data_IF_721973535850
#
_entry.id   IF_721973535850
#
_cell.length_a   1.000
_cell.length_b   1.000
_cell.length_c   1.000
_cell.angle_alpha   90.00
_cell.angle_beta   90.00
_cell.angle_gamma   90.00
#
_symmetry.space_group_name_H-M   'P 1'
#
loop_
_entity.id
_entity.type
_entity.pdbx_description
1 polymer ?
#
# COMPACT_ATOMS: atom_id res chain seq x y z
N UNK A 1 -6.14 17.17 5.59
CA UNK A 1 -5.93 16.66 6.74
C UNK A 1 -5.98 15.21 6.72
N UNK A 2 -5.19 14.49 7.10
CA UNK A 2 -5.47 12.73 7.00
C UNK A 2 -5.96 12.12 8.48
N UNK A 3 -6.73 11.37 8.01
CA UNK A 3 -7.07 10.80 9.52
C UNK A 3 -6.83 9.35 9.66
N UNK A 4 -7.25 8.74 10.74
CA UNK A 4 -6.61 7.34 11.33
C UNK A 4 -7.13 6.22 10.57
N UNK A 5 -8.33 6.34 9.31
CA UNK A 5 -9.36 5.71 8.96
C UNK A 5 -8.03 5.55 7.36
N UNK A 6 -8.13 7.06 7.43
CA UNK A 6 -7.52 7.06 5.71
C UNK A 6 -5.71 6.43 5.43
N UNK A 7 -4.79 6.83 7.04
CA UNK A 7 -4.24 6.41 7.29
C UNK A 7 -3.96 4.26 7.18
N UNK A 8 -5.14 4.06 7.84
CA UNK A 8 -5.01 2.09 8.24
C UNK A 8 -5.11 1.95 6.21
N UNK A 9 -6.38 2.51 5.62
CA UNK A 9 -6.79 2.47 4.64
C UNK A 9 -4.90 2.49 3.20
N UNK A 10 -4.47 3.23 3.85
CA UNK A 10 -3.44 3.95 3.18
C UNK A 10 -2.29 2.29 3.47
N UNK A 11 -2.33 2.04 4.88
CA UNK A 11 -1.49 0.64 5.33
C UNK A 11 -1.20 -0.61 4.76
N UNK A 12 -2.91 -0.34 4.96
CA UNK A 12 -3.68 -2.17 4.06
C UNK A 12 -3.32 -2.21 2.47
N UNK A 13 -3.33 -1.11 2.10
CA UNK A 13 -2.75 -0.98 0.30
C UNK A 13 -1.82 -0.94 0.17
N UNK A 14 -0.34 -0.63 1.10
CA UNK A 14 1.17 -0.52 0.23
C UNK A 14 1.10 -1.80 0.77
N UNK A 15 0.78 -2.54 2.10
CA UNK A 15 1.07 -3.80 2.11
C UNK A 15 0.63 -5.16 1.42
N UNK A 16 -0.37 -4.48 0.14
CA UNK A 16 -0.71 -5.80 -0.75
C UNK A 16 0.41 -5.10 -2.15
N UNK A 17 1.33 -3.99 -1.74
CA UNK A 17 2.24 -3.89 -3.20
C UNK A 17 3.49 -4.59 -2.38
N UNK A 18 3.91 -3.95 -0.74
CA UNK A 18 5.40 -4.23 -0.35
C UNK A 18 5.32 -6.20 -0.52
N UNK A 19 4.23 -6.69 -0.13
CA UNK A 19 4.56 -8.10 -0.07
C UNK A 19 3.66 -9.08 -1.09
N UNK A 20 4.05 -9.77 -1.30
CA UNK A 20 3.36 -11.36 -1.77
C UNK A 20 2.10 -11.63 -1.19
N UNK A 21 1.18 -11.02 -1.36
CA UNK A 21 -0.12 -11.47 -0.39
C UNK A 21 -0.89 -13.05 -0.60
N UNK A 22 -0.04 -14.08 -1.56
CA UNK A 22 -0.61 -15.39 -1.94
C UNK A 22 0.44 -15.86 -0.92
N UNK A 23 1.78 -15.85 -0.78
CA UNK A 23 2.26 -16.33 0.07
C UNK A 23 2.17 -15.29 1.25
N UNK A 24 1.51 -14.68 1.85
CA UNK A 24 1.44 -13.52 2.85
C UNK A 24 0.40 -14.54 3.59
N UNK A 25 -1.09 -14.42 3.14
CA UNK A 25 -1.96 -15.96 3.56
C UNK A 25 -1.63 -17.16 3.56
N UNK A 26 -0.22 -17.69 3.34
CA UNK A 26 0.43 -19.02 3.49
C UNK A 26 1.25 -18.50 4.91
N UNK A 27 1.50 -17.49 5.38
CA UNK A 27 1.99 -17.13 6.68
C UNK A 27 3.55 -17.26 6.50
N UNK A 28 4.23 -16.79 4.96
CA UNK A 28 4.94 -16.45 4.40
C UNK A 28 4.83 -14.97 4.04
N UNK A 29 6.21 -14.12 5.04
CA UNK A 29 6.94 -12.98 4.66
C UNK A 29 7.31 -13.17 3.57
N UNK A 30 6.87 -12.55 1.99
CA UNK A 30 7.92 -12.72 0.74
C UNK A 30 7.69 -11.38 0.62
N UNK A 31 8.71 -10.08 0.28
CA UNK A 31 8.85 -8.72 -0.34
C UNK A 31 9.03 -8.42 -1.75
N UNK A 32 8.47 -7.50 -1.95
CA UNK A 32 8.31 -6.99 -3.14
C UNK A 32 9.64 -6.32 -3.31
N UNK A 33 10.54 -6.70 -2.96
CA UNK A 33 12.01 -6.04 -3.69
C UNK A 33 11.90 -4.47 -4.52
N UNK A 34 11.09 -5.13 -5.98
CA UNK A 34 11.06 -4.10 -7.03
C UNK A 34 10.09 -2.39 -6.35
N UNK A 35 9.68 -2.54 -5.60
CA UNK A 35 8.29 -2.03 -5.11
C UNK A 35 9.36 -1.28 -3.35
N UNK A 36 9.90 -2.20 -2.87
CA UNK A 36 10.06 -1.78 -1.78
C UNK A 36 11.61 -0.50 -2.07
N UNK A 37 12.27 -0.60 -3.15
CA UNK A 37 13.19 0.11 -3.25
C UNK A 37 12.85 1.70 -3.37
N UNK A 38 11.33 2.20 -4.49
CA UNK A 38 11.24 3.00 -4.65
C UNK A 38 11.31 4.20 -3.51
N UNK A 39 11.28 5.37 -3.85
CA UNK A 39 11.09 6.52 -3.23
C UNK A 39 9.30 6.92 -3.41
N UNK A 40 8.52 7.28 -2.52
CA UNK A 40 7.50 8.22 -2.10
C UNK A 40 6.85 8.00 -3.54
N UNK A 41 7.48 9.11 -4.29
CA UNK A 41 6.98 9.61 -5.31
C UNK A 41 7.05 8.59 -6.44
N UNK A 42 7.86 7.88 -6.93
CA UNK A 42 7.81 6.61 -7.68
C UNK A 42 6.59 5.87 -7.38
N UNK A 43 6.56 5.39 -6.07
CA UNK A 43 5.34 4.58 -5.82
C UNK A 43 4.66 5.12 -5.61
N UNK A 44 4.07 6.64 -5.75
CA UNK A 44 2.40 6.96 -5.99
C UNK A 44 2.32 7.22 -7.32
N UNK A 45 3.54 7.29 -8.32
CA UNK A 45 3.69 7.14 -10.07
C UNK A 45 2.86 5.65 -10.02
N UNK A 46 3.18 4.35 -9.25
CA UNK A 46 2.98 2.96 -9.67
C UNK A 46 1.69 3.30 -9.17
N UNK A 47 1.20 3.23 -8.14
CA UNK A 47 -0.53 3.49 -7.49
C UNK A 47 -1.33 4.36 -8.61
N UNK A 48 -0.81 5.62 -9.12
CA UNK A 48 -1.72 6.47 -10.45
C UNK A 48 -1.79 5.51 -11.34
N UNK A 49 -0.59 4.75 -11.35
CA UNK A 49 -1.15 4.12 -12.92
C UNK A 49 -1.74 3.05 -12.76
N UNK A 50 -1.91 1.88 -11.80
CA UNK A 50 -2.58 1.14 -11.52
C UNK A 50 -4.20 1.55 -11.20
N UNK A 51 -4.39 2.66 -10.64
CA UNK A 51 -5.76 3.02 -10.55
C UNK A 51 -6.36 3.64 -11.93
N UNK A 52 -5.32 4.54 -12.62
CA UNK A 52 -5.93 4.22 -14.28
C UNK A 52 -6.35 3.62 -15.17
N UNK A 53 -5.57 2.28 -15.14
CA UNK A 53 -5.95 0.83 -15.81
C UNK A 53 -7.12 0.22 -15.07
N UNK A 54 -7.02 0.19 -13.84
CA UNK A 54 -8.08 -0.12 -12.92
C UNK A 54 -9.64 0.47 -13.12
N UNK A 55 -9.20 1.96 -13.53
CA UNK A 55 -10.89 2.60 -13.57
C UNK A 55 -11.46 2.59 -14.65
N UNK A 56 -10.62 1.41 -15.43
CA UNK A 56 -11.79 1.24 -16.69
C UNK A 56 -12.67 -0.51 -16.66
N UNK A 57 -12.63 -0.93 -15.76
CA UNK A 57 -13.51 -1.71 -15.19
C UNK A 57 -14.16 -1.27 -13.86
N UNK A 58 -15.73 -1.84 -13.61
CA UNK A 58 -16.81 -1.58 -12.89
C UNK A 58 -16.19 -0.44 -11.29
N UNK A 59 -16.95 0.09 -10.66
CA UNK A 59 -16.57 0.55 -9.79
C UNK A 59 -16.38 -0.40 -8.31
N UNK A 60 -15.32 -0.73 -8.07
CA UNK A 60 -14.70 -1.41 -7.13
C UNK A 60 -14.48 -0.72 -5.65
N UNK A 61 -14.48 -0.93 -4.38
CA UNK A 61 -14.38 -1.11 -3.06
C UNK A 61 -13.01 -0.83 -3.39
N UNK A 62 -11.78 -1.36 -3.94
CA UNK A 62 -10.42 -1.46 -3.86
C UNK A 62 -10.12 -0.17 -4.59
N UNK A 63 -10.86 0.47 -5.55
CA UNK A 63 -10.71 2.16 -6.33
C UNK A 63 -10.52 2.78 -5.41
N UNK A 64 -11.15 2.90 -4.57
CA UNK A 64 -11.41 3.78 -3.42
C UNK A 64 -10.51 3.98 -2.47
N UNK A 65 -10.48 2.57 -2.19
CA UNK A 65 -9.25 2.77 -0.91
C UNK A 65 -7.68 3.21 -1.74
N UNK A 66 -7.61 2.42 -2.99
CA UNK A 66 -6.39 3.07 -3.69
C UNK A 66 -6.41 4.10 -3.89
N UNK A 67 -7.67 5.48 -4.39
CA UNK A 67 -8.06 6.87 -4.35
C UNK A 67 -7.25 7.35 -3.17
N UNK A 68 -7.85 6.96 -2.30
CA UNK A 68 -7.76 7.46 -0.52
C UNK A 68 -6.12 7.39 -0.43
N UNK A 69 -5.24 6.23 -0.39
CA UNK A 69 -4.27 5.96 -0.50
C UNK A 69 -3.12 6.68 -1.24
N UNK A 70 -3.62 6.93 -2.38
CA UNK A 70 -3.20 8.36 -3.03
C UNK A 70 -3.05 9.58 -2.40
N UNK A 71 -4.27 10.39 -2.24
CA UNK A 71 -4.38 11.15 -1.49
C UNK A 71 -3.31 11.33 -0.44
N UNK A 72 -3.81 10.53 0.53
CA UNK A 72 -2.90 10.20 1.43
C UNK A 72 -1.04 10.58 1.39
N UNK A 73 -0.79 9.71 1.02
CA UNK A 73 0.77 10.08 0.16
C UNK A 73 1.22 11.05 -0.49
N UNK A 74 -0.06 11.78 -1.24
CA UNK A 74 0.51 13.04 -1.80
C UNK A 74 0.61 14.41 -0.35
N UNK A 75 -0.30 13.82 0.58
CA UNK A 75 -0.03 15.00 1.73
C UNK A 75 0.97 15.00 2.40
N UNK A 76 1.97 13.16 2.58
CA UNK A 76 2.70 12.54 3.37
C UNK A 76 4.32 13.17 2.90
N UNK A 77 4.97 14.03 3.86
CA UNK A 77 6.21 13.64 3.48
C UNK A 77 7.22 12.58 3.28
N UNK A 78 8.41 12.70 3.12
CA UNK A 78 9.23 11.79 2.94
C UNK A 78 9.36 10.97 4.02
N UNK A 79 9.71 11.70 4.65
CA UNK A 79 10.06 10.97 6.33
C UNK A 79 8.85 10.51 7.14
N UNK A 80 7.66 10.67 6.89
CA UNK A 80 6.55 10.12 7.58
C UNK A 80 5.94 8.93 6.66
N UNK A 81 6.58 9.24 5.13
CA UNK A 81 5.98 7.61 4.47
C UNK A 81 7.57 6.43 5.14
N UNK A 82 8.38 6.89 5.50
CA UNK A 82 9.45 6.34 5.98
C UNK A 82 8.76 5.47 6.93
N UNK A 83 8.38 6.05 7.69
CA UNK A 83 7.90 5.61 9.40
C UNK A 83 6.84 4.72 8.95
N UNK A 84 5.64 4.89 7.95
CA UNK A 84 4.69 4.13 7.57
C UNK A 84 5.28 2.67 6.84
N UNK A 85 6.08 3.21 6.15
CA UNK A 85 7.04 1.63 5.15
C UNK A 85 7.54 0.26 6.48
N UNK A 86 8.12 1.24 7.52
CA UNK A 86 8.84 0.59 8.55
C UNK A 86 7.62 0.00 9.56
N UNK A 87 6.52 0.76 9.76
CA UNK A 87 5.41 0.37 10.68
C UNK A 87 4.52 -1.11 9.72
N UNK A 88 4.34 -1.06 8.37
CA UNK A 88 4.29 -1.88 7.99
C UNK A 88 4.94 -3.38 7.40
N UNK A 89 6.73 -2.84 7.68
CA UNK A 89 7.46 -3.87 7.76
C UNK A 89 7.65 -4.83 8.78
N UNK A 90 7.44 -4.22 10.20
CA UNK A 90 7.00 -4.93 11.08
C UNK A 90 5.53 -5.78 11.26
N UNK A 91 4.60 -6.05 10.41
CA UNK A 91 4.13 -6.80 10.86
C UNK A 91 4.27 -8.32 10.18
N UNK A 92 3.72 -9.49 10.51
CA UNK A 92 4.05 -10.59 10.46
C UNK A 92 2.78 -11.28 10.24
N UNK A 93 2.69 -12.17 8.70
CA UNK A 93 1.45 -13.03 8.31
C UNK A 93 1.20 -13.90 9.82
N UNK A 94 -0.41 -13.71 10.07
CA UNK A 94 -0.90 -14.72 10.57
C UNK A 94 -1.04 -16.14 9.82
N UNK A 95 -0.38 -16.81 10.74
CA UNK A 95 -0.63 -18.08 10.35
C UNK A 95 -1.98 -18.92 10.94
N UNK A 96 -2.50 -18.97 9.93
CA UNK A 96 -3.98 -19.68 9.81
C UNK A 96 -3.25 -21.26 10.73
N UNK A 97 -4.13 -21.45 11.71
CA UNK A 97 -3.85 -22.19 12.61
C UNK A 97 -4.46 -23.47 11.55
#
# INVERSE_FOLDING_TARGET
MITDEMMRTTEMILMSYFFDMSEWLKGIKIINSDIVQKSKDDLLDVLKTDFEQLTTEDNNDYLDDLSISIGTLEELSEDNYQKLKTAIFSWEPSKKK
#
